data_IF_631745090781
#
_entry.id   IF_631745090781
#
_cell.length_a   1.000
_cell.length_b   1.000
_cell.length_c   1.000
_cell.angle_alpha   90.00
_cell.angle_beta   90.00
_cell.angle_gamma   90.00
#
_symmetry.space_group_name_H-M   'P 1'
#
loop_
_entity.id
_entity.type
_entity.pdbx_description
1 polymer ?
#
# COMPACT_ATOMS: atom_id res chain seq x y z
N UNK A 1 29.60 -6.63 29.06
CA UNK A 1 28.32 -5.08 28.89
C UNK A 1 28.11 -4.79 27.13
N UNK A 2 27.37 -5.88 26.64
CA UNK A 2 26.55 -5.33 25.18
C UNK A 2 25.48 -6.24 24.87
N UNK A 3 24.43 -6.73 25.94
CA UNK A 3 23.49 -7.25 25.73
C UNK A 3 22.00 -5.74 25.70
N UNK A 4 22.30 -4.54 26.45
CA UNK A 4 21.37 -3.77 26.28
C UNK A 4 21.12 -3.00 25.09
N UNK A 5 21.67 -3.14 24.15
CA UNK A 5 21.83 -2.13 22.96
C UNK A 5 21.03 -2.94 21.60
N UNK A 6 20.44 -4.11 21.70
CA UNK A 6 20.06 -4.54 20.46
C UNK A 6 18.36 -4.21 20.65
N UNK A 7 17.50 -4.51 22.06
CA UNK A 7 16.66 -4.36 22.27
C UNK A 7 15.50 -3.18 22.06
N UNK A 8 16.56 -1.84 21.59
CA UNK A 8 15.66 -0.62 21.77
C UNK A 8 15.62 -0.45 19.78
N UNK A 9 16.38 -1.29 18.95
CA UNK A 9 16.57 -1.32 17.67
C UNK A 9 15.03 -2.15 17.23
N UNK A 10 14.57 -2.68 17.74
CA UNK A 10 13.68 -3.48 16.68
C UNK A 10 12.11 -2.73 17.38
N UNK A 11 11.99 -2.05 18.69
CA UNK A 11 10.96 -1.50 18.78
C UNK A 11 10.80 0.01 17.30
N UNK A 12 11.69 0.72 17.25
CA UNK A 12 11.81 1.36 16.45
C UNK A 12 11.51 1.38 15.00
N UNK A 13 12.12 0.22 14.29
CA UNK A 13 11.82 -0.11 12.85
C UNK A 13 10.10 -0.58 13.38
N UNK A 14 9.87 -1.44 14.20
CA UNK A 14 8.24 -1.92 14.04
C UNK A 14 7.28 -0.61 13.96
N UNK A 15 7.40 0.77 15.03
CA UNK A 15 6.77 1.90 14.88
C UNK A 15 6.71 2.57 13.57
N UNK A 16 8.02 2.64 12.88
CA UNK A 16 8.00 2.78 11.55
C UNK A 16 7.62 2.69 10.61
N UNK A 17 7.38 0.93 10.39
CA UNK A 17 6.81 0.07 10.12
C UNK A 17 4.90 0.36 9.64
N UNK A 18 5.27 0.26 11.34
CA UNK A 18 3.67 0.46 11.47
C UNK A 18 3.31 1.59 11.42
N UNK A 19 3.62 2.96 11.52
CA UNK A 19 3.23 4.39 10.53
C UNK A 19 3.26 4.67 9.38
N UNK A 20 4.62 3.67 8.03
CA UNK A 20 4.06 3.43 6.87
C UNK A 20 2.84 3.11 6.19
N UNK A 21 2.93 1.54 6.91
CA UNK A 21 1.88 0.72 7.25
C UNK A 21 0.06 1.29 7.27
N UNK A 22 -0.13 2.45 8.11
CA UNK A 22 -1.35 2.97 8.72
C UNK A 22 -1.36 4.32 8.00
N UNK A 23 -0.32 4.87 7.13
CA UNK A 23 -0.50 6.23 6.15
C UNK A 23 -0.59 5.21 4.92
N UNK A 24 -0.25 4.67 4.32
CA UNK A 24 -0.73 3.12 3.60
C UNK A 24 -2.05 3.31 3.34
N UNK A 25 -3.13 2.72 4.56
CA UNK A 25 -4.18 2.31 4.64
C UNK A 25 -4.97 3.27 5.38
N UNK A 26 -4.04 4.34 5.65
CA UNK A 26 -4.91 5.85 5.59
C UNK A 26 -5.20 6.50 4.18
N UNK A 27 -4.71 6.38 3.25
CA UNK A 27 -5.05 6.54 2.00
C UNK A 27 -5.50 5.81 1.40
N UNK A 28 -5.40 4.26 1.32
CA UNK A 28 -5.76 3.68 0.98
C UNK A 28 -7.21 2.83 1.59
N UNK A 29 -7.53 3.45 2.96
CA UNK A 29 -9.02 2.87 2.93
C UNK A 29 -9.91 3.65 3.08
N UNK A 30 -9.53 4.29 1.93
CA UNK A 30 -10.64 5.30 1.24
C UNK A 30 -11.84 4.74 0.00
N UNK A 31 -11.09 3.64 -0.32
CA UNK A 31 -11.73 2.75 -1.05
C UNK A 31 -12.66 1.32 -1.51
N UNK A 32 -13.28 0.86 -0.87
CA UNK A 32 -13.94 -0.87 -0.28
C UNK A 32 -15.04 -1.10 -0.79
N UNK A 33 -14.85 -2.15 -1.13
CA UNK A 33 -15.56 -3.58 -1.41
C UNK A 33 -15.18 -5.04 -2.35
N UNK A 34 -15.48 -5.72 -2.11
CA UNK A 34 -15.06 -6.78 -2.26
C UNK A 34 -15.20 -7.63 -3.87
N UNK A 35 -14.70 -7.66 -4.62
CA UNK A 35 -15.04 -8.89 -6.01
C UNK A 35 -14.27 -10.04 -6.71
N UNK A 36 -15.13 -10.52 -7.09
CA UNK A 36 -14.63 -12.22 -7.32
C UNK A 36 -13.49 -12.26 -8.83
N UNK A 37 -12.88 -13.23 -8.29
CA UNK A 37 -11.89 -12.83 -10.03
C UNK A 37 -12.38 -13.27 -11.18
N UNK A 38 -11.77 -12.70 -12.12
CA UNK A 38 -11.46 -13.00 -13.01
C UNK A 38 -10.37 -12.19 -14.05
N UNK A 39 -9.55 -13.24 -14.67
CA UNK A 39 -8.37 -12.36 -15.43
C UNK A 39 -8.79 -12.40 -16.72
N UNK A 40 -7.95 -11.07 -17.74
CA UNK A 40 -7.26 -11.06 -18.94
C UNK A 40 -7.25 -9.50 -19.37
N UNK A 41 -6.21 -9.09 -19.93
CA UNK A 41 -5.73 -8.33 -20.93
C UNK A 41 -6.89 -7.49 -21.42
N UNK A 42 -6.00 -5.68 -21.70
CA UNK A 42 -6.50 -5.06 -22.38
C UNK A 42 -7.87 -3.90 -22.85
N UNK A 43 -8.10 -3.36 -21.77
CA UNK A 43 -9.34 -2.37 -21.71
C UNK A 43 -9.44 -2.67 -19.96
N UNK A 44 -8.79 -1.03 -19.44
CA UNK A 44 -9.42 -1.56 -17.60
C UNK A 44 -10.54 -1.36 -17.42
N UNK A 45 -11.55 -2.54 -17.39
CA UNK A 45 -12.88 -2.41 -16.68
C UNK A 45 -13.33 -1.87 -15.69
N UNK A 46 -14.27 -0.90 -15.94
CA UNK A 46 -14.36 -0.15 -14.32
C UNK A 46 -15.64 -1.00 -13.86
N UNK A 47 -15.85 -1.64 -12.58
CA UNK A 47 -16.35 -2.45 -11.65
C UNK A 47 -17.49 -1.29 -11.77
N UNK A 48 -18.35 -1.62 -12.32
CA UNK A 48 -19.96 -0.62 -12.30
C UNK A 48 -20.35 -0.56 -10.80
N UNK A 49 -19.87 -1.95 -10.04
CA UNK A 49 -20.76 -2.27 -8.94
C UNK A 49 -20.03 -1.22 -8.01
N UNK A 50 -19.14 -0.43 -7.79
CA UNK A 50 -17.96 0.00 -6.82
C UNK A 50 -18.25 1.50 -7.62
N UNK A 51 -18.33 1.06 -8.88
CA UNK A 51 -18.59 2.92 -9.24
C UNK A 51 -19.73 3.35 -8.72
N UNK A 52 -20.79 2.61 -8.58
CA UNK A 52 -22.20 2.79 -8.17
C UNK A 52 -22.29 3.11 -6.58
N UNK A 53 -21.52 2.41 -5.92
CA UNK A 53 -21.38 2.48 -4.49
C UNK A 53 -20.85 4.11 -4.14
N UNK A 54 -19.77 3.99 -4.80
CA UNK A 54 -18.89 5.16 -4.62
C UNK A 54 -19.54 6.31 -4.94
N UNK A 55 -20.84 6.56 -6.79
CA UNK A 55 -21.41 7.48 -6.73
C UNK A 55 -23.09 7.98 -5.19
N UNK A 56 -23.09 6.83 -4.97
CA UNK A 56 -24.33 7.09 -4.18
C UNK A 56 -23.33 8.02 -2.45
N UNK A 57 -22.03 7.50 -2.31
CA UNK A 57 -21.56 8.12 -0.82
C UNK A 57 -20.92 9.47 -1.76
N UNK A 58 -20.12 9.90 -2.90
CA UNK A 58 -18.97 10.74 -3.37
C UNK A 58 -19.73 11.65 -4.00
N UNK A 59 -20.38 10.94 -5.30
CA UNK A 59 -21.32 11.93 -6.01
C UNK A 59 -20.03 12.47 -6.98
N UNK A 60 -19.07 12.02 -7.07
CA UNK A 60 -18.59 12.69 -8.33
C UNK A 60 -17.74 11.41 -9.26
N UNK A 61 -17.85 11.42 -10.41
CA UNK A 61 -18.36 10.69 -11.34
C UNK A 61 -17.06 10.28 -11.85
N UNK A 62 -15.93 11.35 -11.82
CA UNK A 62 -14.39 10.77 -12.60
C UNK A 62 -13.60 9.91 -11.12
N UNK A 63 -14.19 10.67 -9.78
CA UNK A 63 -13.51 10.10 -8.55
C UNK A 63 -13.89 8.52 -8.73
N UNK A 64 -15.34 7.85 -9.22
CA UNK A 64 -16.00 6.79 -9.03
C UNK A 64 -15.31 6.08 -10.05
N UNK A 65 -15.13 6.70 -11.26
CA UNK A 65 -14.38 5.91 -12.39
C UNK A 65 -12.63 5.49 -12.30
N UNK A 66 -12.44 5.93 -11.21
CA UNK A 66 -10.84 5.84 -10.34
C UNK A 66 -11.06 4.74 -9.27
N UNK A 67 -12.14 4.50 -8.75
CA UNK A 67 -12.53 3.60 -7.44
C UNK A 67 -13.01 2.30 -8.16
N UNK A 68 -13.68 2.63 -9.60
CA UNK A 68 -14.12 1.20 -10.21
C UNK A 68 -13.04 0.68 -11.02
N UNK A 69 -12.14 1.54 -11.78
CA UNK A 69 -10.91 1.06 -12.32
C UNK A 69 -9.82 0.20 -11.46
N UNK A 70 -9.35 0.70 -9.92
CA UNK A 70 -8.72 0.33 -9.50
C UNK A 70 -8.89 -1.21 -9.10
N UNK A 71 -10.08 -1.60 -8.76
CA UNK A 71 -10.51 -2.87 -8.63
C UNK A 71 -10.17 -4.19 -9.44
N UNK A 72 -10.18 -3.75 -10.37
CA UNK A 72 -9.12 -4.37 -11.63
C UNK A 72 -8.24 -4.77 -12.57
N UNK A 73 -7.57 -4.20 -11.25
CA UNK A 73 -6.01 -3.70 -11.42
C UNK A 73 -5.22 -5.71 -11.24
N UNK A 74 -4.29 -5.75 -12.13
CA UNK A 74 -3.60 -6.96 -12.42
C UNK A 74 -2.27 -7.29 -11.88
N UNK A 75 -0.91 -6.72 -12.50
CA UNK A 75 0.10 -6.50 -12.50
C UNK A 75 0.60 -5.02 -11.77
N UNK A 76 1.11 -4.58 -10.42
CA UNK A 76 1.42 -3.72 -10.13
C UNK A 76 2.34 -3.28 -9.17
N UNK A 77 3.27 -2.39 -9.20
CA UNK A 77 4.16 -1.47 -8.27
C UNK A 77 3.78 -0.61 -7.45
N UNK A 78 4.29 -0.58 -6.24
CA UNK A 78 4.17 1.00 -5.26
C UNK A 78 5.48 0.91 -4.87
N UNK A 79 5.90 2.67 -5.17
CA UNK A 79 7.18 2.99 -4.07
C UNK A 79 6.07 3.88 -3.22
N UNK A 80 6.66 3.65 -1.57
CA UNK A 80 5.96 4.71 -1.01
C UNK A 80 7.58 5.43 -0.36
N UNK A 81 7.55 6.75 -0.35
CA UNK A 81 8.52 7.39 0.32
C UNK A 81 7.78 8.40 1.12
N UNK A 82 8.54 7.97 2.58
CA UNK A 82 8.28 8.76 4.06
C UNK A 82 9.26 9.49 4.12
N UNK A 83 9.23 10.68 4.44
CA UNK A 83 10.37 11.57 5.25
C UNK A 83 9.62 12.05 6.18
N UNK A 84 10.17 12.07 7.52
CA UNK A 84 10.09 12.42 8.61
C UNK A 84 11.33 13.42 9.76
N UNK A 85 11.08 14.05 10.65
CA UNK A 85 12.50 14.64 11.45
C UNK A 85 13.24 13.70 11.90
N UNK A 86 12.95 12.48 12.11
CA UNK A 86 13.85 11.37 12.36
C UNK A 86 14.79 10.45 11.37
N UNK A 87 14.23 10.86 9.95
CA UNK A 87 14.93 9.97 8.86
C UNK A 87 13.72 10.19 7.49
N UNK A 88 14.32 8.95 6.55
CA UNK A 88 13.28 9.00 5.48
C UNK A 88 13.54 7.02 5.70
N UNK A 89 12.06 7.02 5.18
CA UNK A 89 11.37 5.32 5.20
C UNK A 89 11.18 5.20 3.56
N UNK A 90 11.73 4.22 3.38
CA UNK A 90 10.94 3.42 2.17
C UNK A 90 10.25 2.34 1.93
N UNK A 91 8.97 2.26 1.03
CA UNK A 91 8.27 1.14 1.11
C UNK A 91 8.07 0.62 -0.44
N UNK A 92 8.66 -0.37 -0.82
CA UNK A 92 8.39 -0.89 -2.17
C UNK A 92 7.41 -1.80 -2.09
N UNK A 93 6.57 -1.83 -2.67
CA UNK A 93 5.40 -3.53 -2.95
C UNK A 93 5.35 -3.87 -4.49
N UNK A 94 5.26 -5.28 -4.70
CA UNK A 94 5.23 -5.46 -5.88
C UNK A 94 3.91 -6.51 -5.84
N UNK A 95 3.05 -6.69 -7.36
CA UNK A 95 1.77 -8.01 -6.96
C UNK A 95 1.61 -8.18 -8.35
N UNK A 96 1.67 -9.64 -8.42
CA UNK A 96 1.40 -10.25 -9.73
C UNK A 96 0.14 -10.55 -9.64
N UNK A 97 -0.51 -11.00 -10.92
CA UNK A 97 -2.12 -11.80 -11.28
C UNK A 97 -2.21 -12.92 -10.77
N UNK A 98 -1.09 -13.62 -10.56
CA UNK A 98 -1.41 -14.99 -10.18
C UNK A 98 -1.30 -14.81 -8.41
N UNK A 99 -1.52 -13.43 -7.93
CA UNK A 99 -1.40 -13.38 -6.50
C UNK A 99 -0.77 -13.52 -5.37
N UNK A 100 0.80 -13.41 -6.34
CA UNK A 100 1.77 -13.21 -5.20
C UNK A 100 2.02 -11.89 -4.72
N UNK A 101 2.77 -11.77 -4.38
CA UNK A 101 3.21 -10.45 -3.72
C UNK A 101 4.83 -10.13 -2.78
N UNK A 102 5.09 -9.05 -3.12
CA UNK A 102 6.84 -8.91 -2.12
C UNK A 102 6.48 -7.23 -1.75
N UNK A 103 6.92 -7.24 -0.95
CA UNK A 103 7.23 -6.11 0.30
C UNK A 103 8.63 -6.26 0.35
N UNK A 104 9.28 -5.02 0.75
CA UNK A 104 10.48 -4.53 1.00
C UNK A 104 10.49 -2.74 1.60
N UNK A 105 11.26 -3.15 2.86
CA UNK A 105 11.44 -1.69 3.57
C UNK A 105 12.76 -1.46 3.92
N UNK A 106 12.85 -0.10 3.86
CA UNK A 106 14.09 0.52 4.04
C UNK A 106 13.52 1.57 5.06
N UNK A 107 14.89 1.73 6.21
CA UNK A 107 14.85 2.82 6.56
C UNK A 107 16.25 3.38 7.01
N UNK A 108 16.50 4.94 6.66
CA UNK A 108 17.73 5.65 6.07
C UNK A 108 18.37 4.81 5.09
N UNK A 109 18.02 4.10 4.37
CA UNK A 109 18.69 3.35 3.17
C UNK A 109 19.25 1.96 3.34
N UNK A 110 18.94 1.35 5.26
CA UNK A 110 18.90 0.05 5.31
C UNK A 110 17.84 -1.10 5.14
N UNK A 111 17.76 -2.01 4.68
CA UNK A 111 16.59 -2.74 4.69
C UNK A 111 16.42 -3.26 5.97
N UNK A 112 14.95 -3.33 6.48
CA UNK A 112 14.84 -3.56 7.73
C UNK A 112 13.67 -4.52 7.88
N UNK A 113 13.01 -4.86 6.84
CA UNK A 113 12.22 -5.95 6.49
C UNK A 113 12.02 -6.08 4.65
N UNK A 114 11.58 -7.87 4.45
CA UNK A 114 11.41 -8.20 3.20
C UNK A 114 11.07 -9.61 3.10
N UNK A 115 9.62 -9.28 2.63
CA UNK A 115 8.63 -10.39 2.77
C UNK A 115 8.20 -10.97 1.51
N UNK A 116 8.42 -11.89 1.07
CA UNK A 116 7.71 -12.19 -0.55
C UNK A 116 6.62 -13.72 -0.20
N UNK A 117 5.18 -12.99 -0.40
CA UNK A 117 4.35 -14.19 -0.54
C UNK A 117 4.32 -14.70 -2.35
N UNK A 118 4.59 -15.84 -2.23
CA UNK A 118 4.77 -16.93 -3.56
C UNK A 118 3.85 -18.16 -3.75
N UNK A 119 3.11 -18.24 -4.41
CA UNK A 119 2.42 -19.71 -4.08
C UNK A 119 0.85 -19.78 -3.32
N UNK A 120 1.42 -19.19 -2.03
CA UNK A 120 0.17 -18.88 -1.34
C UNK A 120 1.22 -18.84 0.19
N UNK A 121 2.69 -19.33 0.17
CA UNK A 121 3.94 -19.20 1.04
C UNK A 121 4.18 -18.22 1.30
N UNK A 122 4.48 -17.73 2.54
CA UNK A 122 4.86 -16.38 3.07
C UNK A 122 6.61 -16.69 3.12
N UNK A 123 7.36 -15.74 3.01
CA UNK A 123 9.00 -15.59 3.09
C UNK A 123 9.45 -14.66 3.87
N UNK A 124 10.08 -14.82 4.55
CA UNK A 124 10.87 -13.18 5.06
C UNK A 124 12.18 -13.76 5.19
N UNK A 125 12.87 -12.31 5.01
CA UNK A 125 15.00 -12.83 5.08
C UNK A 125 15.17 -12.28 6.41
N UNK A 126 15.95 -13.52 7.04
CA UNK A 126 16.89 -13.43 8.03
C UNK A 126 17.98 -12.66 7.47
N UNK A 127 18.40 -11.21 8.12
CA UNK A 127 19.31 -10.56 8.18
C UNK A 127 20.93 -11.13 8.65
N UNK A 128 20.90 -12.01 9.41
CA UNK A 128 21.90 -12.46 10.42
C UNK A 128 22.88 -13.60 9.38
N UNK A 129 22.04 -14.31 8.73
CA UNK A 129 22.34 -14.66 7.76
C UNK A 129 22.27 -14.76 5.93
N UNK A 130 21.53 -13.83 5.79
CA UNK A 130 20.69 -13.59 4.03
C UNK A 130 19.94 -14.69 3.65
N UNK A 131 19.72 -15.98 4.83
CA UNK A 131 18.34 -16.76 4.08
C UNK A 131 17.35 -16.74 4.50
N UNK A 132 16.08 -17.20 3.92
CA UNK A 132 14.55 -16.64 4.24
C UNK A 132 14.07 -17.66 4.92
N UNK A 133 13.41 -17.46 5.64
CA UNK A 133 12.03 -18.46 7.12
C UNK A 133 11.18 -18.43 6.24
N UNK A 134 10.79 -19.89 5.97
CA UNK A 134 9.22 -20.15 5.19
C UNK A 134 8.10 -20.39 6.00
N UNK A 135 7.04 -19.59 5.87
CA UNK A 135 6.01 -19.97 7.03
C UNK A 135 5.15 -20.99 6.52
N UNK A 136 4.39 -21.67 6.82
CA UNK A 136 3.46 -22.59 6.57
C UNK A 136 1.99 -21.40 6.58
N UNK A 137 1.23 -22.30 5.73
CA UNK A 137 0.18 -21.28 5.33
C UNK A 137 -0.57 -21.12 6.87
N UNK A 138 -0.69 -22.16 7.37
CA UNK A 138 -1.36 -22.39 9.07
C UNK A 138 -1.10 -21.53 10.13
N UNK A 139 0.56 -20.99 9.75
CA UNK A 139 1.49 -20.61 10.77
C UNK A 139 0.54 -18.68 11.14
N UNK A 140 0.16 -18.70 12.28
CA UNK A 140 -0.13 -17.57 13.15
C UNK A 140 0.40 -16.13 13.11
N UNK A 141 1.88 -16.73 13.05
CA UNK A 141 3.34 -15.37 13.36
C UNK A 141 3.37 -15.45 11.99
N UNK A 142 3.22 -15.64 10.50
CA UNK A 142 3.33 -14.92 9.61
C UNK A 142 3.20 -13.83 9.03
N UNK A 143 4.42 -13.00 8.95
CA UNK A 143 4.41 -11.62 8.62
C UNK A 143 3.09 -11.48 7.42
N UNK A 144 2.57 -10.48 7.43
CA UNK A 144 1.45 -10.08 6.50
C UNK A 144 2.19 -9.01 5.02
N UNK A 145 1.81 -9.09 3.99
CA UNK A 145 2.54 -8.27 2.90
C UNK A 145 0.81 -7.44 3.05
N UNK A 146 1.11 -6.17 2.28
CA UNK A 146 -0.17 -5.46 2.33
C UNK A 146 -0.81 -5.57 0.87
N UNK A 147 -1.62 -5.41 0.53
CA UNK A 147 -3.10 -5.74 -0.45
C UNK A 147 -3.14 -4.60 -1.00
N UNK A 148 -3.09 -4.01 -0.94
CA UNK A 148 -3.32 -2.52 -1.75
C UNK A 148 -4.93 -2.42 -2.45
N UNK A 149 -4.69 -3.52 -3.19
CA UNK A 149 -6.14 -3.57 -4.29
C UNK A 149 -7.33 -3.81 -2.72
N UNK A 150 -6.93 -5.10 -1.53
CA UNK A 150 -7.96 -5.39 -0.98
C UNK A 150 -8.59 -4.14 -0.24
N UNK A 151 -7.07 -3.15 0.07
CA UNK A 151 -7.45 -1.96 1.20
C UNK A 151 -8.65 -1.00 0.51
N UNK A 152 -8.29 -0.61 -0.73
CA UNK A 152 -8.80 -0.10 -1.68
C UNK A 152 -10.13 -0.38 -2.05
N UNK A 153 -10.68 -1.87 -2.08
CA UNK A 153 -11.95 -2.52 -2.31
C UNK A 153 -12.77 -2.58 -0.66
N UNK A 154 -12.18 -2.13 0.33
CA UNK A 154 -12.84 -2.14 1.85
C UNK A 154 -13.64 -0.51 1.98
N UNK A 155 -13.17 0.11 0.95
CA UNK A 155 -13.83 1.67 1.57
C UNK A 155 -15.04 1.71 1.52
N UNK A 156 -15.16 2.41 2.54
CA UNK A 156 -16.73 3.13 3.09
C UNK A 156 -16.50 4.95 2.76
N UNK A 157 -15.43 5.08 2.31
CA UNK A 157 -15.39 6.72 2.01
C UNK A 157 -15.42 7.54 3.01
N UNK A 158 -15.25 6.75 4.47
CA UNK A 158 -15.19 7.62 5.24
C UNK A 158 -13.70 7.16 6.41
N UNK A 159 -13.82 8.58 7.07
CA UNK A 159 -12.21 8.33 7.67
C UNK A 159 -11.99 7.21 8.69
N UNK A 160 -11.20 6.96 9.90
CA UNK A 160 -10.50 6.07 10.39
C UNK A 160 -12.17 6.08 11.33
N UNK A 161 -12.57 7.36 11.98
CA UNK A 161 -13.09 7.19 12.77
C UNK A 161 -14.82 7.16 12.50
N UNK A 162 -15.21 6.57 11.22
CA UNK A 162 -16.49 6.84 10.29
C UNK A 162 -16.68 7.70 10.53
N UNK A 163 -16.40 9.04 10.18
CA UNK A 163 -16.60 10.27 9.44
C UNK A 163 -16.31 10.57 8.17
N UNK A 164 -17.35 11.53 7.50
CA UNK A 164 -17.52 11.26 6.22
C UNK A 164 -16.07 12.43 5.62
N UNK A 165 -15.57 11.29 4.68
CA UNK A 165 -14.67 12.48 3.98
C UNK A 165 -15.30 13.25 2.87
N UNK A 166 -14.33 14.60 2.22
CA UNK A 166 -14.58 15.13 1.15
C UNK A 166 -13.69 14.89 0.17
N UNK A 167 -13.55 14.59 -0.91
CA UNK A 167 -13.12 14.44 -2.28
C UNK A 167 -13.27 15.82 -3.20
N UNK A 168 -12.83 16.86 -3.52
CA UNK A 168 -12.14 17.66 -3.82
C UNK A 168 -11.62 17.67 -5.09
N UNK A 169 -12.16 17.88 -6.30
CA UNK A 169 -11.44 17.42 -7.62
C UNK A 169 -11.02 19.18 -7.29
N UNK A 170 -9.58 19.33 -7.60
CA UNK A 170 -8.65 20.86 -7.85
C UNK A 170 -8.14 21.17 -9.01
N UNK A 171 -8.35 20.15 -10.04
CA UNK A 171 -7.54 20.24 -11.22
C UNK A 171 -7.40 18.91 -11.93
N UNK A 172 -6.64 19.37 -13.38
CA UNK A 172 -5.79 18.63 -14.24
C UNK A 172 -4.12 18.70 -13.99
N UNK A 173 -3.38 18.07 -13.69
CA UNK A 173 -1.95 18.59 -13.85
C UNK A 173 -1.47 17.24 -14.42
N UNK A 174 0.27 17.44 -14.53
CA UNK A 174 0.95 15.80 -15.17
C UNK A 174 1.43 15.32 -13.75
N UNK A 175 1.59 13.86 -13.90
CA UNK A 175 2.14 13.17 -13.21
C UNK A 175 3.04 11.81 -13.79
N UNK A 176 3.90 12.57 -14.32
CA UNK A 176 5.13 11.97 -15.12
C UNK A 176 4.29 12.46 -16.36
N UNK A 177 5.09 11.77 -17.32
CA UNK A 177 4.51 11.82 -19.05
C UNK A 177 2.85 11.75 -19.23
N UNK A 178 2.45 11.12 -17.84
CA UNK A 178 0.86 11.36 -17.76
C UNK A 178 0.04 12.62 -17.94
N UNK A 179 -1.50 12.81 -17.97
CA UNK A 179 -2.14 13.79 -17.22
C UNK A 179 -3.30 13.27 -16.46
N UNK A 180 -3.08 13.66 -14.99
CA UNK A 180 -3.81 13.29 -14.03
C UNK A 180 -5.02 14.41 -13.87
N UNK A 181 -6.14 13.63 -13.28
CA UNK A 181 -7.11 14.17 -12.56
C UNK A 181 -6.31 14.67 -10.96
N UNK A 182 -6.39 15.83 -10.21
CA UNK A 182 -6.08 15.87 -8.75
C UNK A 182 -6.92 16.13 -7.72
N UNK A 183 -7.01 15.47 -7.07
CA UNK A 183 -8.53 15.59 -5.52
C UNK A 183 -7.45 15.51 -4.71
N UNK A 184 -8.09 16.65 -3.64
CA UNK A 184 -7.62 16.65 -2.33
C UNK A 184 -8.76 15.74 -1.71
N UNK A 185 -8.50 15.18 -0.17
CA UNK A 185 -8.97 14.52 0.68
C UNK A 185 -9.00 15.25 2.00
N UNK A 186 -10.11 15.41 2.04
CA UNK A 186 -10.61 16.34 3.33
C UNK A 186 -11.07 15.40 4.26
N UNK A 187 -10.26 15.02 5.22
CA UNK A 187 -10.74 14.41 6.88
C UNK A 187 -10.77 15.84 7.49
N UNK A 188 -12.36 15.72 8.44
CA UNK A 188 -12.93 16.95 8.94
C UNK A 188 -12.01 16.94 10.39
N UNK A 189 -11.57 15.80 10.81
CA UNK A 189 -10.68 15.21 12.35
C UNK A 189 -9.26 15.29 11.82
N UNK A 190 -8.62 15.58 10.61
CA UNK A 190 -7.50 15.73 10.47
C UNK A 190 -6.74 17.17 10.00
N UNK A 191 -6.73 18.16 10.55
CA UNK A 191 -6.52 19.36 10.41
C UNK A 191 -5.72 19.71 9.97
N UNK A 192 -4.49 18.66 10.39
CA UNK A 192 -3.46 19.43 9.97
C UNK A 192 -2.62 18.65 8.91
N UNK A 193 -3.36 17.76 8.31
CA UNK A 193 -3.07 16.73 6.85
C UNK A 193 -3.64 17.78 5.59
N UNK A 194 -2.41 17.57 4.71
CA UNK A 194 -2.87 17.69 3.24
C UNK A 194 -2.83 16.68 2.62
N UNK A 195 -3.52 15.91 1.98
CA UNK A 195 -4.13 14.77 1.05
C UNK A 195 -4.26 14.84 -0.47
N UNK A 196 -3.67 14.36 -0.72
CA UNK A 196 -3.65 14.45 -2.74
C UNK A 196 -3.56 13.18 -3.27
N UNK A 197 -4.50 12.80 -4.40
CA UNK A 197 -4.43 11.68 -5.00
C UNK A 197 -4.61 12.45 -6.65
N UNK A 198 -3.65 11.62 -7.75
CA UNK A 198 -3.79 11.86 -9.13
C UNK A 198 -3.68 10.44 -9.38
N UNK A 199 -4.80 10.29 -10.40
CA UNK A 199 -5.58 9.68 -10.96
C UNK A 199 -5.50 9.71 -13.02
N UNK A 200 -5.11 8.65 -13.64
CA UNK A 200 -5.01 9.62 -15.10
C UNK A 200 -6.12 9.69 -15.55
N UNK A 201 -6.36 10.67 -16.73
CA UNK A 201 -7.20 10.96 -16.95
C UNK A 201 -7.82 10.15 -18.32
N UNK A 202 -7.50 8.99 -18.93
CA UNK A 202 -7.23 8.16 -19.85
C UNK A 202 -7.86 6.77 -19.23
N UNK A 203 -7.36 6.56 -18.11
CA UNK A 203 -7.38 5.03 -17.62
C UNK A 203 -7.84 4.85 -16.17
N UNK A 204 -8.16 5.91 -15.57
CA UNK A 204 -8.19 6.55 -14.23
C UNK A 204 -7.61 5.58 -13.12
N UNK A 205 -6.47 5.15 -13.39
CA UNK A 205 -5.83 4.37 -12.48
C UNK A 205 -5.25 5.29 -11.76
N UNK A 206 -4.62 4.97 -10.38
CA UNK A 206 -3.96 5.31 -9.19
C UNK A 206 -2.73 5.65 -10.03
N UNK A 207 -1.66 6.88 -9.74
CA UNK A 207 -0.33 7.08 -10.25
C UNK A 207 0.24 7.75 -9.15
N UNK A 208 -0.29 8.52 -8.23
CA UNK A 208 0.16 9.28 -7.41
C UNK A 208 -0.82 9.49 -5.93
N UNK A 209 -0.23 9.27 -4.66
CA UNK A 209 -0.64 9.99 -3.47
C UNK A 209 0.52 10.59 -2.84
N UNK A 210 -0.29 11.99 -2.36
CA UNK A 210 0.90 12.17 -1.08
C UNK A 210 0.18 12.26 -0.08
N UNK A 211 0.56 12.63 1.38
CA UNK A 211 -0.22 12.84 2.42
C UNK A 211 1.24 13.75 3.04
N UNK A 212 0.46 14.99 3.77
CA UNK A 212 1.61 15.77 4.47
C UNK A 212 0.98 16.45 5.65
N UNK A 213 1.50 16.10 7.04
CA UNK A 213 1.05 16.19 8.49
C UNK A 213 2.34 17.39 8.64
N UNK A 214 1.43 18.77 8.40
CA UNK A 214 2.58 20.00 8.45
C UNK A 214 2.90 19.93 10.01
N UNK A 215 1.81 19.06 11.28
CA UNK A 215 2.31 18.84 12.96
C UNK A 215 3.05 18.11 13.12
N UNK A 216 2.77 16.77 12.85
CA UNK A 216 4.26 15.77 12.68
C UNK A 216 5.15 16.01 11.93
N UNK A 217 5.91 16.97 10.93
CA UNK A 217 6.03 17.58 9.88
C UNK A 217 6.54 15.79 9.23
N UNK A 218 5.83 15.53 9.12
CA UNK A 218 6.25 14.04 7.67
C UNK A 218 5.35 14.23 6.38
N UNK A 219 5.85 13.65 5.80
CA UNK A 219 5.52 13.96 4.12
C UNK A 219 6.11 12.38 3.82
N UNK A 220 4.91 11.40 3.36
CA UNK A 220 4.45 10.39 2.50
C UNK A 220 3.90 10.63 1.23
N UNK A 221 4.87 9.95 0.50
CA UNK A 221 4.68 10.23 -1.08
C UNK A 221 4.66 8.89 -1.53
N UNK A 222 3.32 8.44 -1.92
CA UNK A 222 3.63 7.37 -2.89
C UNK A 222 2.95 7.46 -4.62
N UNK A 223 3.93 6.24 -5.44
CA UNK A 223 3.26 6.18 -6.99
C UNK A 223 3.00 5.01 -7.21
N UNK A 224 2.35 4.78 -7.92
CA UNK A 224 1.98 3.42 -8.75
C UNK A 224 2.16 3.16 -10.26
N UNK A 225 2.77 2.20 -10.46
CA UNK A 225 3.50 1.66 -11.44
C UNK A 225 2.45 0.20 -12.20
N UNK A 226 1.98 0.28 -13.32
CA UNK A 226 1.41 -0.65 -14.27
C UNK A 226 2.38 -1.53 -14.98
N UNK A 227 2.84 -2.21 -14.64
CA UNK A 227 3.84 -3.44 -15.98
C UNK A 227 3.93 -4.56 -15.14
N UNK A 228 4.27 -5.83 -16.49
CA UNK A 228 4.63 -7.26 -15.76
C UNK A 228 5.00 -6.73 -14.93
N UNK A 229 5.08 -7.60 -13.42
CA UNK A 229 5.99 -8.20 -12.48
C UNK A 229 5.63 -9.54 -12.59
N UNK A 230 7.04 -10.23 -12.23
CA UNK A 230 7.61 -11.26 -11.74
C UNK A 230 8.26 -12.08 -10.58
N UNK A 231 7.06 -12.45 -9.81
CA UNK A 231 7.66 -12.54 -8.49
C UNK A 231 7.98 -14.07 -7.95
N UNK A 232 9.03 -14.39 -8.04
CA UNK A 232 9.92 -16.25 -7.57
C UNK A 232 10.24 -16.17 -6.77
N UNK A 233 10.51 -17.55 -5.89
CA UNK A 233 10.54 -17.97 -4.88
C UNK A 233 11.96 -17.74 -4.20
N UNK A 234 11.98 -17.06 -3.32
CA UNK A 234 13.36 -16.70 -2.72
C UNK A 234 14.07 -17.92 -2.24
N UNK A 235 15.58 -17.79 -2.36
CA UNK A 235 16.35 -18.92 -2.14
C UNK A 235 17.59 -17.98 -1.71
N UNK A 236 18.50 -19.11 -0.46
CA UNK A 236 18.21 -20.17 -0.11
C UNK A 236 17.21 -19.93 1.25
N UNK A 237 16.28 -20.83 1.39
CA UNK A 237 15.58 -20.73 2.84
C UNK A 237 15.68 -21.45 3.61
N UNK A 238 15.24 -21.27 4.81
CA UNK A 238 15.42 -22.32 6.11
C UNK A 238 13.81 -22.41 6.63
N UNK A 239 13.79 -23.52 7.97
CA UNK A 239 12.68 -23.47 8.29
C UNK A 239 12.60 -22.66 9.77
N UNK A 240 11.39 -22.07 10.20
CA UNK A 240 11.70 -21.25 11.48
C UNK A 240 11.96 -22.04 12.43
N UNK A 241 12.47 -21.55 13.40
CA UNK A 241 12.97 -22.70 14.99
C UNK A 241 12.11 -22.91 15.78
N UNK A 242 11.63 -23.96 16.06
CA UNK A 242 10.61 -24.22 17.09
C UNK A 242 10.18 -23.49 17.88
N UNK A 243 11.29 -22.47 18.41
CA UNK A 243 11.07 -22.02 19.74
C UNK A 243 10.06 -20.28 19.41
N UNK A 244 10.27 -20.42 18.19
CA UNK A 244 9.90 -18.61 17.88
C UNK A 244 8.02 -18.76 17.35
N UNK A 245 7.45 -20.47 17.58
CA UNK A 245 6.60 -20.83 17.08
C UNK A 245 5.23 -20.61 18.32
N UNK A 246 5.45 -19.83 19.93
CA UNK A 246 4.83 -19.84 20.54
C UNK A 246 3.98 -18.82 20.76
#
# INVERSE_FOLDING_TARGET
MTKKFQKNMSGLAHVQLALLVAVIIGVVGLVGWKVSDNSSTSSISINKEVQDKCMAAVNDEQFCKFAGAFGNVGDYKVAVNSTEQTGTSTLELANDSKGNSSMLVKVNGQEQGNIIVFNGTTYSKDYTDGKWFKYAASDTTKPETVDLKKEFLKGDYKGDNGQKLEYKKIGTEKCGELTCHKYQVVDPEKTTETDFLWFDTKDFLLRRATVNDSKAGTSVEMTVTYSSVTITEPSPTKDIPAAAAQ
#
